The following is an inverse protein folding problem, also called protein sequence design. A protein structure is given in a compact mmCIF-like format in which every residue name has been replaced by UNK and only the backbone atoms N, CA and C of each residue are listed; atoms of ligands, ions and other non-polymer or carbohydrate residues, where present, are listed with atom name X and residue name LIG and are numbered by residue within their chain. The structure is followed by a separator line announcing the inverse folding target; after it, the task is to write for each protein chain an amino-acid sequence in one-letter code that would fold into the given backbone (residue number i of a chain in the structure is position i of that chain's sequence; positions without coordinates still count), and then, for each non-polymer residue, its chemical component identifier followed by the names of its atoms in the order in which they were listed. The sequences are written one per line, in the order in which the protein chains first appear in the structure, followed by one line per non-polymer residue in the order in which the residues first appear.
data_IF_250333725933
#
_entry.id   IF_250333725933
#
_cell.length_a   1.000
_cell.length_b   1.000
_cell.length_c   1.000
_cell.angle_alpha   90.00
_cell.angle_beta   90.00
_cell.angle_gamma   90.00
#
_symmetry.space_group_name_H-M   'P 1'
#
loop_
_entity.id
_entity.type
_entity.pdbx_description
1 polymer ?
#
# COMPACT_ATOMS: atom_id res chain seq x y z
N UNK A 1 -4.77 -13.51 -1.28
CA UNK A 1 -2.92 -14.41 -1.80
C UNK A 1 -2.66 -15.68 -0.73
N UNK A 2 -3.14 -16.11 0.44
CA UNK A 2 -3.19 -16.48 1.20
C UNK A 2 -3.42 -18.11 1.05
N UNK A 3 -5.02 -17.96 0.89
CA UNK A 3 -5.63 -18.78 0.24
C UNK A 3 -5.12 -19.34 -1.08
N UNK A 4 -4.55 -18.44 -2.29
CA UNK A 4 -4.13 -19.08 -3.45
C UNK A 4 -2.88 -19.70 -3.25
N UNK A 5 -2.16 -19.37 -2.55
CA UNK A 5 -1.01 -20.15 -2.43
C UNK A 5 -0.73 -21.39 -1.40
N UNK A 6 -1.68 -21.67 -0.76
CA UNK A 6 -2.04 -22.23 0.47
C UNK A 6 -0.76 -22.48 1.60
N UNK A 7 -1.11 -21.03 1.53
CA UNK A 7 0.34 -20.66 2.95
C UNK A 7 -0.41 -20.65 4.39
N UNK A 8 0.28 -21.51 5.39
CA UNK A 8 0.43 -21.27 6.54
C UNK A 8 0.42 -20.04 6.85
N UNK A 9 0.20 -19.37 8.46
CA UNK A 9 -0.28 -18.18 9.07
C UNK A 9 0.70 -18.27 10.13
N UNK A 10 2.11 -17.84 9.70
CA UNK A 10 3.10 -17.46 11.20
C UNK A 10 2.87 -17.03 12.22
N UNK A 11 2.86 -15.58 11.76
CA UNK A 11 2.43 -14.11 12.18
C UNK A 11 1.00 -13.58 11.89
N UNK A 12 -0.05 -13.89 12.10
CA UNK A 12 -1.42 -12.60 11.36
C UNK A 12 -0.97 -11.35 11.36
N UNK A 13 -0.56 -10.76 11.81
CA UNK A 13 -0.17 -9.09 12.13
C UNK A 13 -0.99 -8.58 11.30
N UNK A 14 -1.01 -7.50 10.61
CA UNK A 14 -2.07 -6.81 10.10
C UNK A 14 -2.33 -7.65 8.20
N UNK A 15 -2.91 -8.39 8.85
CA UNK A 15 -3.39 -9.23 6.83
C UNK A 15 -3.89 -8.21 5.75
N UNK A 16 -4.83 -7.75 6.03
CA UNK A 16 -5.53 -6.08 5.28
C UNK A 16 -4.07 -5.34 4.21
N UNK A 17 -3.14 -5.58 5.11
CA UNK A 17 -1.59 -4.72 4.41
C UNK A 17 -2.05 -4.72 2.39
N UNK A 18 -1.81 -3.72 2.49
CA UNK A 18 -1.78 -4.38 0.63
C UNK A 18 -1.01 -4.16 0.15
N UNK A 19 -0.33 -5.35 -0.39
CA UNK A 19 0.85 -5.69 -1.65
C UNK A 19 0.77 -4.34 -2.82
N UNK A 20 2.11 -3.79 -2.90
CA UNK A 20 2.87 -3.14 -3.67
C UNK A 20 3.25 -3.16 -4.80
N UNK A 21 4.25 -4.54 -4.59
CA UNK A 21 5.04 -4.98 -4.94
C UNK A 21 5.92 -6.38 -4.34
N UNK A 22 6.40 -6.88 -5.07
CA UNK A 22 7.21 -8.47 -4.57
C UNK A 22 8.56 -8.48 -4.53
N UNK A 23 9.23 -8.93 -3.72
CA UNK A 23 10.76 -8.75 -3.94
C UNK A 23 10.78 -10.24 -3.61
N UNK A 24 11.69 -10.88 -4.31
CA UNK A 24 12.78 -12.38 -4.42
C UNK A 24 13.93 -12.04 -3.71
N UNK A 25 14.14 -12.24 -2.56
CA UNK A 25 15.18 -12.48 -1.72
C UNK A 25 16.20 -12.60 -2.14
N UNK A 26 17.15 -13.04 -3.23
CA UNK A 26 17.86 -14.01 -4.07
C UNK A 26 19.69 -13.61 -3.77
N UNK A 27 19.36 -11.75 -3.34
CA UNK A 27 20.69 -11.48 -3.35
C UNK A 27 21.07 -11.58 -2.12
N UNK A 28 22.66 -11.11 -1.38
CA UNK A 28 23.11 -10.68 -0.19
C UNK A 28 22.51 -9.66 0.48
N UNK A 29 22.39 -9.21 1.71
CA UNK A 29 21.82 -8.49 2.57
C UNK A 29 21.57 -7.29 2.18
N UNK A 30 23.39 -6.71 2.10
CA UNK A 30 23.31 -5.23 1.54
C UNK A 30 22.72 -4.60 0.31
N UNK A 31 22.51 -5.59 -0.90
CA UNK A 31 21.79 -5.73 -2.06
C UNK A 31 20.09 -5.90 -1.71
N UNK A 32 19.39 -6.15 -0.80
CA UNK A 32 18.12 -6.40 -0.62
C UNK A 32 17.64 -4.95 0.32
N UNK A 33 18.50 -4.61 0.75
CA UNK A 33 18.16 -3.34 1.85
C UNK A 33 17.36 -2.06 1.44
N UNK A 34 17.63 -1.94 0.21
CA UNK A 34 17.35 -0.83 -0.30
C UNK A 34 15.64 -1.44 -0.96
N UNK A 35 15.26 -2.56 -1.09
CA UNK A 35 14.13 -3.74 -1.23
C UNK A 35 12.78 -3.50 -0.16
N UNK A 36 13.39 -3.35 1.15
CA UNK A 36 12.68 -3.16 2.41
C UNK A 36 11.80 -1.90 2.62
N UNK A 37 10.47 -2.22 1.84
CA UNK A 37 9.50 -0.88 1.59
C UNK A 37 8.81 -0.77 1.89
N UNK A 38 7.37 0.06 2.18
CA UNK A 38 6.11 -0.04 2.44
C UNK A 38 5.35 -0.60 1.27
N UNK A 39 4.25 -1.61 1.80
CA UNK A 39 3.88 -2.42 0.88
C UNK A 39 4.39 -3.62 0.43
N UNK A 40 5.90 -3.97 0.23
CA UNK A 40 6.74 -4.87 -0.65
C UNK A 40 6.26 -6.20 0.38
N UNK A 41 5.70 -7.25 -0.47
CA UNK A 41 6.01 -8.76 -0.24
C UNK A 41 7.76 -9.20 -0.39
N UNK A 42 8.25 -9.66 0.64
CA UNK A 42 9.23 -10.05 0.59
C UNK A 42 9.27 -11.68 0.52
N UNK A 43 9.57 -12.23 -0.63
CA UNK A 43 9.56 -13.81 -0.59
C UNK A 43 11.31 -14.16 -0.19
N UNK A 44 11.10 -14.95 0.79
CA UNK A 44 12.29 -15.20 1.33
C UNK A 44 12.42 -16.86 1.41
N UNK A 45 13.17 -17.31 1.43
CA UNK A 45 13.93 -18.69 2.03
C UNK A 45 13.52 -19.25 3.49
N UNK A 46 12.88 -20.01 3.87
CA UNK A 46 12.99 -19.81 4.91
C UNK A 46 14.14 -19.95 6.38
N UNK A 47 15.35 -20.70 5.45
CA UNK A 47 17.02 -21.16 5.92
C UNK A 47 17.44 -19.39 5.64
N UNK A 48 17.09 -18.54 5.15
CA UNK A 48 17.56 -17.28 5.19
C UNK A 48 17.42 -15.97 6.32
N UNK A 49 17.89 -16.42 7.75
CA UNK A 49 18.03 -15.71 9.22
C UNK A 49 18.21 -14.24 8.77
N UNK A 50 19.46 -13.99 8.16
CA UNK A 50 20.02 -12.93 8.33
C UNK A 50 18.54 -11.83 7.18
N UNK A 51 17.93 -12.21 6.06
CA UNK A 51 16.71 -11.38 5.57
C UNK A 51 15.64 -11.03 6.77
N UNK A 52 15.52 -12.48 7.81
CA UNK A 52 14.17 -11.95 8.95
C UNK A 52 15.02 -11.33 9.19
N UNK A 53 15.97 -11.48 10.47
CA UNK A 53 16.08 -10.53 10.76
C UNK A 53 16.46 -8.96 10.48
N UNK A 54 17.06 -8.88 9.23
CA UNK A 54 17.18 -7.10 8.29
C UNK A 54 15.89 -6.83 8.25
N UNK A 55 14.25 -7.68 8.04
CA UNK A 55 13.33 -7.47 7.25
C UNK A 55 12.59 -7.23 8.92
N UNK A 56 13.01 -7.80 10.17
CA UNK A 56 12.13 -7.50 11.63
C UNK A 56 13.08 -6.14 11.80
N UNK A 57 14.12 -5.62 11.60
CA UNK A 57 14.50 -4.49 12.04
C UNK A 57 14.15 -3.02 11.12
N UNK A 58 13.85 -3.29 9.96
CA UNK A 58 13.42 -2.59 9.09
C UNK A 58 11.68 -2.25 9.77
N UNK A 59 11.45 -3.03 10.28
CA UNK A 59 9.30 -3.28 10.51
C UNK A 59 9.35 -2.61 11.50
N UNK A 60 10.39 -2.76 12.92
CA UNK A 60 10.68 -2.11 14.00
C UNK A 60 11.02 -0.59 14.11
N UNK A 61 11.98 0.08 12.52
CA UNK A 61 12.13 1.41 12.48
C UNK A 61 10.80 1.85 11.59
N UNK A 62 9.49 1.29 12.07
CA UNK A 62 8.33 1.73 11.41
C UNK A 62 8.38 1.21 9.42
N UNK A 63 8.63 0.39 9.04
CA UNK A 63 8.61 0.34 7.25
C UNK A 63 7.68 -0.64 7.59
N UNK A 64 6.04 -0.48 7.32
CA UNK A 64 5.65 -1.37 6.78
C UNK A 64 5.21 -2.10 5.50
N UNK A 65 6.27 -2.96 5.53
CA UNK A 65 6.31 -4.19 4.68
C UNK A 65 5.03 -4.50 4.43
N UNK A 66 4.41 -4.81 3.57
CA UNK A 66 3.50 -5.49 2.79
C UNK A 66 3.21 -7.07 3.15
N UNK A 67 4.20 -7.47 3.67
CA UNK A 67 4.42 -8.88 4.18
C UNK A 67 5.63 -10.00 4.26
N UNK A 68 5.71 -10.82 4.72
CA UNK A 68 6.88 -11.83 4.52
C UNK A 68 6.77 -13.24 4.04
N UNK A 69 6.56 -14.13 3.23
CA UNK A 69 6.42 -15.02 2.18
C UNK A 69 7.69 -15.99 2.64
N UNK A 70 7.49 -17.11 3.31
CA UNK A 70 8.50 -17.88 4.12
C UNK A 70 8.40 -19.27 2.89
N UNK A 71 9.76 -19.29 2.19
CA UNK A 71 9.57 -20.61 1.12
C UNK A 71 10.28 -21.50 1.57
N UNK A 72 10.11 -22.97 0.79
CA UNK A 72 10.68 -24.55 1.39
C UNK A 72 10.65 -25.11 2.50
N UNK A 73 9.38 -25.04 3.34
CA UNK A 73 8.69 -25.59 4.49
C UNK A 73 9.43 -25.51 5.39
N UNK A 74 10.15 -25.06 5.47
CA UNK A 74 11.13 -25.02 6.76
C UNK A 74 10.74 -24.23 7.84
N UNK A 75 10.63 -24.51 8.82
CA UNK A 75 10.23 -23.27 10.16
C UNK A 75 11.62 -22.51 10.39
N UNK A 76 11.24 -21.11 10.36
CA UNK A 76 11.92 -20.47 11.19
C UNK A 76 13.07 -21.10 12.16
N UNK A 77 14.39 -20.71 12.06
CA UNK A 77 15.44 -20.93 13.44
C UNK A 77 14.23 -20.51 14.79
N UNK A 78 14.32 -21.36 16.10
CA UNK A 78 13.67 -21.24 17.09
C UNK A 78 14.27 -20.01 17.69
N UNK A 79 15.56 -20.20 17.81
CA UNK A 79 16.40 -18.84 18.63
C UNK A 79 16.40 -17.38 17.54
N UNK A 80 16.60 -17.76 16.54
CA UNK A 80 15.90 -16.15 15.60
C UNK A 80 14.25 -16.08 15.52
N UNK A 81 13.58 -16.89 16.03
CA UNK A 81 12.05 -16.75 16.22
C UNK A 81 12.01 -16.17 17.41
N UNK A 82 12.33 -16.24 18.41
CA UNK A 82 12.53 -15.56 19.65
C UNK A 82 13.33 -14.49 19.92
N UNK A 83 14.19 -14.24 18.69
CA UNK A 83 14.94 -12.89 19.02
C UNK A 83 13.69 -11.83 18.04
N UNK A 84 12.73 -12.19 16.97
CA UNK A 84 11.93 -11.13 16.23
C UNK A 84 10.71 -11.29 16.74
N UNK A 85 10.23 -12.07 17.98
CA UNK A 85 8.77 -12.60 18.10
C UNK A 85 8.04 -11.23 18.66
N UNK A 86 8.65 -10.36 19.24
CA UNK A 86 8.30 -9.18 20.09
C UNK A 86 7.94 -8.14 18.59
N UNK A 87 9.27 -8.37 18.15
CA UNK A 87 8.61 -7.17 16.23
C UNK A 87 7.91 -7.07 15.71
N UNK A 88 7.49 -8.56 15.32
CA UNK A 88 6.89 -9.04 14.54
C UNK A 88 5.11 -8.84 15.14
N UNK A 89 4.96 -9.05 16.03
CA UNK A 89 3.75 -8.55 17.36
C UNK A 89 3.82 -7.39 16.91
N UNK A 90 4.44 -6.39 17.23
CA UNK A 90 4.37 -4.80 17.62
C UNK A 90 4.46 -3.95 16.27
N UNK A 91 4.83 -4.79 15.21
CA UNK A 91 4.62 -4.19 14.27
C UNK A 91 3.73 -4.68 12.73
N UNK A 92 3.00 -5.43 13.52
CA UNK A 92 1.91 -6.20 12.84
C UNK A 92 2.55 -6.76 11.45
N UNK A 93 3.53 -7.45 11.40
CA UNK A 93 4.29 -7.70 9.99
C UNK A 93 3.64 -9.22 9.72
N UNK A 94 2.66 -9.37 8.31
CA UNK A 94 1.92 -10.84 8.28
C UNK A 94 3.38 -11.40 7.87
N UNK A 95 3.57 -12.63 8.46
CA UNK A 95 4.39 -13.63 8.03
C UNK A 95 3.64 -14.69 7.55
N UNK A 96 3.94 -15.58 6.43
CA UNK A 96 3.52 -16.42 5.82
C UNK A 96 4.71 -17.93 5.45
N UNK A 97 4.10 -18.70 5.50
CA UNK A 97 4.92 -20.30 5.18
C UNK A 97 4.66 -20.90 3.93
N UNK A 98 5.28 -21.53 3.12
CA UNK A 98 4.70 -22.51 1.97
C UNK A 98 5.22 -23.49 2.01
N UNK A 99 4.99 -24.72 1.58
CA UNK A 99 5.56 -25.72 1.40
C UNK A 99 6.50 -25.89 0.49
N UNK A 100 6.08 -25.01 -1.27
CA UNK A 100 7.05 -24.72 -2.01
C UNK A 100 8.34 -24.24 -2.27
N UNK A 101 8.78 -24.36 -2.86
CA UNK A 101 10.26 -23.70 -3.55
C UNK A 101 10.41 -22.36 -3.84
N UNK A 102 11.12 -21.62 -4.07
CA UNK A 102 10.81 -20.51 -4.36
C UNK A 102 10.81 -19.92 -5.87
N UNK A 103 11.14 -20.89 -6.60
CA UNK A 103 10.71 -20.76 -8.16
C UNK A 103 8.81 -21.40 -8.12
N UNK A 104 8.75 -22.12 -7.74
CA UNK A 104 6.87 -22.47 -7.58
C UNK A 104 6.07 -21.50 -7.39
N UNK A 105 6.59 -20.72 -6.04
CA UNK A 105 6.12 -19.72 -5.43
C UNK A 105 6.04 -18.80 -6.69
N UNK A 106 7.26 -18.58 -7.40
CA UNK A 106 7.26 -17.40 -8.04
C UNK A 106 6.15 -17.83 -9.12
N UNK A 107 6.25 -18.66 -10.04
CA UNK A 107 5.04 -19.38 -10.83
C UNK A 107 3.19 -19.30 -10.04
N UNK A 108 3.59 -19.71 -9.03
CA UNK A 108 1.58 -19.12 -7.99
C UNK A 108 1.57 -17.99 -8.20
N UNK A 109 2.55 -16.94 -7.64
CA UNK A 109 2.35 -15.60 -7.86
C UNK A 109 2.15 -14.88 -8.78
N UNK A 110 2.74 -15.25 -10.06
CA UNK A 110 2.32 -14.51 -11.38
C UNK A 110 0.85 -15.27 -12.08
N UNK A 111 0.42 -16.67 -11.19
CA UNK A 111 -0.72 -17.16 -11.57
C UNK A 111 -2.19 -16.83 -10.79
N UNK A 112 -1.74 -15.51 -10.23
CA UNK A 112 -2.95 -15.12 -9.09
C UNK A 112 -4.05 -14.00 -9.78
N UNK A 113 -4.86 -14.42 -9.65
CA UNK A 113 -5.86 -13.88 -10.22
C UNK A 113 -5.51 -12.18 -9.83
N UNK A 114 -5.51 -11.43 -10.47
CA UNK A 114 -5.80 -9.86 -10.85
C UNK A 114 -6.99 -9.05 -10.73
N UNK A 115 -7.86 -9.70 -11.07
CA UNK A 115 -9.43 -8.96 -11.12
C UNK A 115 -9.23 -8.07 -9.81
N UNK A 116 -10.38 -7.00 -9.87
CA UNK A 116 -10.55 -6.30 -8.92
C UNK A 116 -11.48 -6.61 -7.81
N UNK A 117 -11.27 -7.13 -6.45
CA UNK A 117 -12.31 -7.65 -5.80
C UNK A 117 -13.70 -6.65 -5.73
N UNK A 118 -15.04 -7.02 -5.24
CA UNK A 118 -15.94 -5.80 -5.41
C UNK A 118 -15.92 -4.96 -3.81
N UNK A 119 -15.15 -5.35 -3.31
CA UNK A 119 -14.89 -5.22 -1.62
C UNK A 119 -13.41 -4.22 -1.52
N UNK A 120 -12.80 -4.14 -2.98
CA UNK A 120 -11.55 -3.08 -2.56
C UNK A 120 -12.01 -1.59 -3.22
N UNK A 121 -12.37 -0.76 -2.37
CA UNK A 121 -12.76 0.33 -2.51
C UNK A 121 -11.79 1.24 -3.32
N UNK A 122 -10.23 1.11 -2.54
CA UNK A 122 -9.52 1.78 -2.68
C UNK A 122 -8.34 1.70 -4.41
N UNK A 123 -8.35 0.12 -4.99
CA UNK A 123 -8.41 -0.54 -6.43
C UNK A 123 -9.83 0.62 -7.09
N UNK A 124 -10.99 -0.27 -6.86
CA UNK A 124 -12.02 0.33 -7.57
C UNK A 124 -11.66 2.13 -7.93
N UNK A 125 -11.10 2.77 -6.80
CA UNK A 125 -11.31 4.04 -6.87
C UNK A 125 -9.87 4.85 -7.67
N UNK A 126 -8.92 3.62 -7.80
CA UNK A 126 -7.76 4.05 -8.54
C UNK A 126 -8.15 3.86 -10.00
N UNK A 127 -9.32 2.69 -10.22
CA UNK A 127 -9.34 2.64 -12.12
C UNK A 127 -10.37 3.45 -12.29
N UNK A 128 -10.98 3.90 -11.59
CA UNK A 128 -12.24 4.86 -12.02
C UNK A 128 -11.46 5.81 -12.73
N UNK A 129 -10.55 6.70 -11.33
CA UNK A 129 -9.30 8.28 -11.90
C UNK A 129 -9.07 7.53 -13.11
N UNK A 130 -7.94 6.42 -13.36
CA UNK A 130 -7.46 6.26 -14.78
C UNK A 130 -8.19 6.07 -15.94
N UNK A 131 -9.67 5.43 -15.79
CA UNK A 131 -10.43 5.72 -17.16
C UNK A 131 -11.32 7.04 -17.08
N UNK A 132 -11.34 7.73 -15.79
CA UNK A 132 -11.90 8.73 -16.49
C UNK A 132 -11.10 9.93 -17.33
N UNK A 133 -10.05 9.80 -16.95
CA UNK A 133 -8.63 10.50 -17.42
C UNK A 133 -8.78 10.00 -19.10
N UNK A 134 -9.08 8.81 -19.65
CA UNK A 134 -8.71 7.93 -20.76
C UNK A 134 -10.44 8.53 -21.72
N UNK A 135 -11.30 9.06 -21.17
CA UNK A 135 -12.82 9.53 -21.52
C UNK A 135 -12.87 10.92 -22.16
N UNK A 136 -13.13 11.61 -23.37
CA UNK A 136 -12.91 12.62 -23.79
C UNK A 136 -14.41 13.31 -23.59
N UNK A 137 -14.46 14.45 -22.38
CA UNK A 137 -15.32 15.71 -21.88
C UNK A 137 -16.42 15.66 -22.76
N UNK A 138 -16.16 16.22 -23.85
CA UNK A 138 -16.63 16.64 -25.00
C UNK A 138 -17.68 15.39 -25.69
N UNK A 139 -17.04 14.90 -25.74
CA UNK A 139 -17.94 13.64 -26.03
C UNK A 139 -19.15 13.20 -24.78
N UNK A 140 -18.26 12.58 -23.67
CA UNK A 140 -19.87 12.67 -22.44
C UNK A 140 -20.52 13.70 -22.48
N UNK A 141 -19.99 14.75 -22.55
CA UNK A 141 -21.60 16.01 -22.49
C UNK A 141 -21.99 16.10 -23.36
N UNK A 142 -21.56 15.42 -24.99
CA UNK A 142 -22.78 15.31 -26.01
C UNK A 142 -24.28 14.39 -25.81
N UNK A 143 -23.48 13.14 -25.01
CA UNK A 143 -24.36 11.80 -24.31
C UNK A 143 -25.24 12.58 -23.56
N UNK A 144 -25.05 13.32 -22.78
CA UNK A 144 -25.94 14.19 -21.81
C UNK A 144 -27.22 14.87 -22.23
N UNK A 145 -26.68 15.87 -23.07
CA UNK A 145 -27.29 16.85 -23.64
C UNK A 145 -28.92 16.25 -24.44
N UNK A 146 -29.93 16.48 -23.31
CA UNK A 146 -31.18 16.27 -23.94
C UNK A 146 -32.18 16.31 -22.54
N UNK A 147 -31.79 16.16 -21.46
CA UNK A 147 -32.38 15.56 -20.12
C UNK A 147 -32.94 16.84 -19.62
N UNK A 148 -33.84 17.35 -19.83
CA UNK A 148 -34.70 18.71 -18.77
C UNK A 148 -35.00 18.34 -17.70
N UNK A 149 -34.98 17.29 -17.54
CA UNK A 149 -35.21 17.15 -15.81
C UNK A 149 -34.21 17.45 -14.98
N UNK A 150 -34.64 18.02 -13.82
CA UNK A 150 -34.25 18.28 -12.38
C UNK A 150 -33.35 16.85 -11.97
N UNK A 151 -32.61 16.80 -12.46
CA UNK A 151 -31.33 15.37 -11.57
C UNK A 151 -31.26 15.65 -10.32
N UNK A 152 -31.94 14.95 -9.63
CA UNK A 152 -31.15 14.59 -8.53
C UNK A 152 -29.71 14.02 -8.06
N UNK A 153 -28.95 14.45 -7.61
CA UNK A 153 -27.22 13.61 -7.67
C UNK A 153 -27.52 13.25 -7.79
N UNK A 154 -26.95 11.97 -7.76
CA UNK A 154 -26.56 10.61 -6.95
C UNK A 154 -25.66 10.94 -6.19
N UNK A 155 -24.97 9.94 -4.87
CA UNK A 155 -24.01 10.15 -4.02
C UNK A 155 -22.47 10.29 -4.41
N UNK A 156 -22.61 9.62 -4.93
CA UNK A 156 -20.69 9.52 -6.49
C UNK A 156 -20.76 10.87 -7.09
N UNK A 157 -21.95 11.50 -8.14
CA UNK A 157 -22.19 12.56 -8.85
C UNK A 157 -21.82 13.52 -7.88
N UNK A 158 -22.77 13.85 -6.61
CA UNK A 158 -22.50 14.72 -5.48
C UNK A 158 -21.14 14.98 -4.95
N UNK A 159 -20.32 13.98 -4.86
CA UNK A 159 -19.00 13.73 -4.34
C UNK A 159 -17.88 14.14 -5.79
N UNK A 160 -18.28 14.28 -6.69
CA UNK A 160 -17.88 14.83 -7.93
C UNK A 160 -17.82 16.00 -7.94
N UNK A 161 -19.09 16.74 -8.20
CA UNK A 161 -19.04 18.01 -7.90
C UNK A 161 -18.39 18.93 -6.73
N UNK A 162 -18.31 18.49 -5.59
CA UNK A 162 -17.46 18.68 -4.52
C UNK A 162 -16.36 18.76 -4.69
N UNK A 163 -15.78 17.91 -5.07
CA UNK A 163 -14.69 17.62 -5.82
C UNK A 163 -13.98 19.09 -6.46
N UNK A 164 -15.06 19.14 -7.83
CA UNK A 164 -14.62 19.77 -8.89
C UNK A 164 -14.85 21.20 -8.22
N UNK A 165 -15.49 21.98 -7.09
CA UNK A 165 -15.67 22.97 -6.62
C UNK A 165 -14.77 23.22 -5.81
N UNK A 166 -13.97 21.90 -5.19
CA UNK A 166 -13.01 22.58 -4.47
C UNK A 166 -11.66 22.52 -5.12
N UNK A 167 -11.22 21.76 -6.01
CA UNK A 167 -10.85 21.82 -7.40
C UNK A 167 -10.48 23.36 -7.74
N UNK A 168 -11.57 24.05 -8.32
CA UNK A 168 -11.86 25.34 -8.39
C UNK A 168 -11.67 26.88 -7.59
N UNK A 169 -12.18 26.11 -6.57
CA UNK A 169 -11.22 27.20 -5.34
C UNK A 169 -10.13 27.51 -4.83
N UNK A 170 -9.30 26.18 -5.36
CA UNK A 170 -7.55 26.31 -4.93
C UNK A 170 -7.11 27.05 -3.85
N UNK A 171 -7.83 26.34 -2.88
CA UNK A 171 -7.53 26.69 -1.14
C UNK A 171 -6.42 25.87 -0.96
N UNK A 172 -5.81 26.96 0.12
CA UNK A 172 -4.69 26.64 0.87
C UNK A 172 -5.30 26.02 2.02
N UNK A 173 -5.03 24.74 2.93
CA UNK A 173 -5.54 24.37 4.27
C UNK A 173 -4.17 23.81 4.65
N UNK A 174 -3.73 24.64 6.08
CA UNK A 174 -2.78 24.40 7.21
C UNK A 174 -3.55 23.29 8.00
N UNK A 175 -2.44 22.09 7.97
CA UNK A 175 -2.62 20.54 9.09
C UNK A 175 -1.93 21.08 9.87
N UNK A 176 -2.09 20.72 11.32
CA UNK A 176 -0.99 21.69 12.33
C UNK A 176 -0.83 20.34 12.94
N UNK A 177 -1.65 19.13 12.68
CA UNK A 177 -0.77 17.64 12.95
C UNK A 177 0.08 17.18 11.90
N UNK A 178 1.15 18.00 11.27
CA UNK A 178 1.90 17.36 9.67
C UNK A 178 2.91 16.29 10.12
N UNK A 179 2.93 15.63 11.31
CA UNK A 179 3.58 14.11 11.12
C UNK A 179 2.85 13.08 11.78
N UNK A 180 1.66 13.13 11.85
CA UNK A 180 0.73 12.43 11.75
C UNK A 180 0.05 11.27 10.93
N UNK A 181 0.74 10.19 10.42
CA UNK A 181 0.49 9.13 9.51
C UNK A 181 -1.08 9.43 8.69
N UNK A 182 -2.01 9.41 9.39
CA UNK A 182 -3.32 9.72 8.44
C UNK A 182 -3.01 11.13 7.58
N UNK A 183 -2.82 12.19 8.40
CA UNK A 183 -3.02 13.50 8.09
C UNK A 183 -1.60 13.71 6.81
N UNK A 184 -0.79 13.03 6.58
CA UNK A 184 0.31 12.54 5.39
C UNK A 184 -0.36 12.22 4.88
N UNK A 185 -0.90 11.01 4.39
CA UNK A 185 -1.74 10.43 3.42
C UNK A 185 -2.69 11.40 2.89
N UNK A 186 -4.00 11.81 4.18
CA UNK A 186 -4.55 12.49 3.12
C UNK A 186 -3.98 14.00 2.67
N UNK A 187 -3.02 14.66 3.16
CA UNK A 187 -2.65 15.89 2.65
C UNK A 187 -2.01 15.38 0.83
N UNK A 188 -0.92 13.80 0.74
CA UNK A 188 -0.67 13.40 -0.24
C UNK A 188 -1.97 13.19 -1.04
N UNK A 189 -2.91 12.94 -0.82
CA UNK A 189 -3.90 12.83 -1.38
C UNK A 189 -4.81 14.11 -2.35
N UNK A 190 -4.99 14.84 -1.08
CA UNK A 190 -5.93 15.57 -1.73
C UNK A 190 -5.12 16.74 -2.83
N UNK A 191 -3.25 16.69 -2.50
CA UNK A 191 -2.13 17.48 -3.93
C UNK A 191 -2.04 16.95 -5.16
N UNK A 192 -1.86 15.13 -4.71
CA UNK A 192 -2.55 14.54 -5.99
C UNK A 192 -3.92 14.30 -6.69
N UNK A 193 -4.69 14.85 -5.90
CA UNK A 193 -6.18 14.92 -6.98
C UNK A 193 -6.69 16.69 -7.06
N UNK A 194 -5.35 17.41 -6.89
CA UNK A 194 -5.45 18.62 -7.42
C UNK A 194 -6.69 19.21 -6.12
N UNK A 195 -7.56 18.94 -4.70
CA UNK A 195 -8.49 19.21 -3.94
C UNK A 195 -8.21 20.69 -3.55
N UNK A 196 -6.79 20.39 -2.63
CA UNK A 196 -6.47 21.72 -1.98
C UNK A 196 -4.74 21.78 -2.13
N UNK A 197 -3.75 22.96 -2.04
CA UNK A 197 -2.64 22.63 -1.39
C UNK A 197 -2.57 22.61 0.02
N UNK A 198 -2.13 21.64 0.60
CA UNK A 198 -1.70 21.16 1.86
C UNK A 198 -0.43 21.83 2.60
N UNK A 199 -0.64 22.31 3.35
CA UNK A 199 0.75 22.78 4.26
C UNK A 199 0.31 22.20 5.52
N UNK A 200 1.98 21.18 5.66
CA UNK A 200 2.15 20.69 6.88
C UNK A 200 2.62 21.60 7.70
N UNK A 201 2.47 21.66 9.38
CA UNK A 201 2.94 21.89 10.13
C UNK A 201 3.32 21.14 11.18
N UNK A 202 4.76 20.62 10.54
CA UNK A 202 5.80 19.51 11.33
C UNK A 202 7.17 19.97 11.41
N UNK A 203 8.43 19.45 11.64
CA UNK A 203 9.43 19.06 11.66
C UNK A 203 9.76 18.12 10.00
N UNK A 204 10.34 19.06 9.01
CA UNK A 204 10.40 18.28 7.63
C UNK A 204 11.33 16.90 8.14
N UNK A 205 11.84 16.77 8.81
CA UNK A 205 12.60 15.55 8.73
C UNK A 205 11.60 14.71 9.44
N UNK A 206 10.94 14.81 10.55
CA UNK A 206 9.88 14.22 11.05
C UNK A 206 8.56 13.95 10.04
N UNK A 207 8.28 14.72 9.08
CA UNK A 207 7.25 14.39 8.06
C UNK A 207 7.98 13.21 6.65
N UNK A 208 9.04 13.98 6.59
CA UNK A 208 9.58 12.79 5.23
C UNK A 208 9.74 11.65 5.98
N UNK A 209 10.43 11.45 6.68
CA UNK A 209 10.50 9.98 7.50
C UNK A 209 8.93 9.03 7.64
N UNK A 210 8.11 9.66 8.30
CA UNK A 210 6.89 8.87 8.56
C UNK A 210 6.33 9.06 6.85
N UNK A 211 6.18 9.71 5.96
CA UNK A 211 6.18 9.63 4.35
C UNK A 211 6.81 8.14 3.97
N UNK A 212 8.04 8.66 4.34
CA UNK A 212 9.05 7.09 3.88
C UNK A 212 8.11 6.17 4.50
N UNK A 213 8.36 5.72 5.54
CA UNK A 213 7.58 4.70 6.34
C UNK A 213 6.29 4.47 5.82
N UNK A 214 5.24 5.14 5.71
CA UNK A 214 3.74 5.18 5.11
C UNK A 214 3.74 4.70 3.49
N UNK A 215 5.17 5.06 2.69
CA UNK A 215 5.10 4.56 1.47
C UNK A 215 4.80 5.83 0.55
N UNK A 216 4.08 6.85 1.06
CA UNK A 216 3.70 7.92 0.86
C UNK A 216 4.60 9.28 0.15
N UNK A 217 4.49 9.28 -1.40
CA UNK A 217 5.65 10.61 -2.13
C UNK A 217 4.63 11.82 -1.52
N UNK A 218 5.70 12.88 -1.16
CA UNK A 218 5.36 14.10 -0.78
C UNK A 218 5.22 14.80 -2.16
N UNK A 219 4.87 15.51 -2.83
CA UNK A 219 5.52 16.55 -3.72
C UNK A 219 5.94 17.76 -3.00
N UNK A 220 7.06 18.56 -3.62
CA UNK A 220 7.96 19.72 -3.65
C UNK A 220 7.58 20.70 -2.49
#
# INVERSE_FOLDING_TARGET
LVKHLGAAIINEGDINRRIRGITFCARSLPNMVEHFRAGNLLVVSADRPDVIVAAALAASNGIEIGGMLLTGGYKIDAQINKLCQHVFENSKLPIFRIEGNTWQTALSLQSFNLEVPVDDKERIESIKRYMSEQFDAEFINGLVVGSTRLRRLSPPAFRFQLTELARAAKKRIVLPEGDEPRTIKAAALCTERGIAECILLADPASVQRVAEAQGVQLGK
#
